data_IF_522852639148
#
_entry.id   IF_522852639148
#
_cell.length_a   1.000
_cell.length_b   1.000
_cell.length_c   1.000
_cell.angle_alpha   90.00
_cell.angle_beta   90.00
_cell.angle_gamma   90.00
#
_symmetry.space_group_name_H-M   'P 1'
#
loop_
_entity.id
_entity.type
_entity.pdbx_description
1 polymer ?
#
# COMPACT_ATOMS: atom_id res chain seq x y z
N UNK A 1 -6.85 8.36 16.96
CA UNK A 1 -7.22 7.16 16.11
C UNK A 1 -6.14 7.11 15.04
N UNK A 2 -5.34 6.22 14.41
CA UNK A 2 -4.70 6.25 13.35
C UNK A 2 -5.66 5.45 12.64
N UNK A 3 -5.98 5.44 10.97
CA UNK A 3 -6.71 4.50 10.03
C UNK A 3 -5.27 4.34 8.68
N UNK A 4 -5.95 2.65 8.67
CA UNK A 4 -4.87 2.14 7.91
C UNK A 4 -5.59 0.81 7.14
N UNK A 5 -5.10 0.29 6.13
CA UNK A 5 -5.63 -0.79 5.67
C UNK A 5 -4.96 -1.69 6.01
N UNK A 6 -4.99 -2.98 5.86
CA UNK A 6 -4.14 -4.49 6.13
C UNK A 6 -3.32 -4.32 5.11
N UNK A 7 -2.68 -3.86 4.18
CA UNK A 7 -1.71 -3.82 3.17
C UNK A 7 -1.75 -2.83 2.62
N UNK A 8 -0.84 -2.68 1.66
CA UNK A 8 -1.07 -1.75 0.60
C UNK A 8 -0.62 -2.29 -0.66
N UNK A 9 -0.34 -2.96 -1.05
CA UNK A 9 0.49 -3.99 -2.33
C UNK A 9 -1.07 -4.91 -2.60
N UNK A 10 -1.80 -4.66 -2.98
CA UNK A 10 -2.88 -5.36 -3.94
C UNK A 10 -2.93 -4.97 -5.31
N UNK A 11 -3.18 -6.10 -6.13
CA UNK A 11 -3.04 -5.59 -8.09
C UNK A 11 -3.81 -5.18 -8.04
N UNK A 12 -5.12 -4.91 -7.80
CA UNK A 12 -6.29 -4.17 -8.13
C UNK A 12 -6.36 -2.70 -7.75
N UNK A 13 -5.14 -2.14 -7.16
CA UNK A 13 -5.27 -0.82 -6.48
C UNK A 13 -4.47 -0.11 -7.95
N UNK A 14 -3.43 -0.24 -8.88
CA UNK A 14 -2.96 0.35 -9.76
C UNK A 14 -4.64 0.98 -10.53
N UNK A 15 -5.14 2.42 -10.91
CA UNK A 15 -5.63 2.77 -11.95
C UNK A 15 -7.12 3.13 -10.89
N UNK A 16 -7.09 2.54 -9.42
CA UNK A 16 -7.98 3.35 -8.37
C UNK A 16 -7.57 3.98 -7.78
N UNK A 17 -6.34 3.49 -6.90
CA UNK A 17 -5.97 3.93 -5.68
C UNK A 17 -4.36 4.99 -6.01
N UNK A 18 -3.39 3.90 -7.07
CA UNK A 18 -2.15 4.07 -7.67
C UNK A 18 -2.65 4.74 -9.11
N UNK A 19 -1.98 5.53 -8.99
CA UNK A 19 -1.70 6.18 -10.47
C UNK A 19 -1.65 5.49 -11.29
N UNK A 20 -1.93 5.28 -12.91
CA UNK A 20 -1.45 4.34 -13.82
C UNK A 20 0.26 4.76 -13.77
N UNK A 21 0.74 3.22 -13.96
CA UNK A 21 1.89 3.62 -14.29
C UNK A 21 3.16 3.22 -12.99
N UNK A 22 2.38 3.27 -11.60
CA UNK A 22 3.55 3.68 -10.61
C UNK A 22 3.87 2.41 -10.40
N UNK A 23 5.62 2.29 -10.30
CA UNK A 23 5.98 1.43 -10.32
C UNK A 23 5.71 0.80 -9.06
N UNK A 24 5.46 -0.85 -8.43
CA UNK A 24 5.33 -0.92 -7.16
C UNK A 24 6.69 -0.78 -6.16
N UNK A 25 7.79 -0.10 -6.28
CA UNK A 25 8.29 -0.08 -5.37
C UNK A 25 8.10 1.84 -4.40
N UNK A 26 7.55 2.63 -5.64
CA UNK A 26 6.97 3.46 -5.15
C UNK A 26 5.49 3.63 -4.43
N UNK A 27 4.97 2.38 -4.77
CA UNK A 27 3.51 2.24 -3.52
C UNK A 27 3.26 2.27 -2.32
N UNK A 28 4.44 1.89 -1.32
CA UNK A 28 4.42 2.26 -0.09
C UNK A 28 4.58 3.79 0.11
N UNK A 29 5.44 4.66 -1.12
CA UNK A 29 5.67 6.23 -0.51
C UNK A 29 4.12 6.62 -1.35
N UNK A 30 3.73 6.64 -1.73
CA UNK A 30 2.34 7.03 -2.53
C UNK A 30 0.74 6.88 -1.23
N UNK A 31 1.12 5.55 -0.47
CA UNK A 31 0.64 4.90 0.16
C UNK A 31 0.08 5.70 1.72
N UNK A 32 1.89 6.39 2.05
CA UNK A 32 2.29 7.06 3.08
C UNK A 32 1.76 8.33 3.53
N UNK A 33 1.57 8.79 2.31
CA UNK A 33 1.21 10.17 1.44
C UNK A 33 -0.69 10.79 2.11
N UNK A 34 -1.23 9.22 2.15
CA UNK A 34 -2.62 9.19 2.21
C UNK A 34 -3.19 8.66 3.79
N UNK A 35 -2.31 7.83 4.29
CA UNK A 35 -2.96 6.88 5.51
C UNK A 35 -1.76 6.87 6.41
N UNK A 36 -1.56 7.04 8.00
CA UNK A 36 -0.88 7.84 8.64
C UNK A 36 0.30 6.31 9.33
N UNK A 37 -1.15 5.48 9.10
CA UNK A 37 -0.71 3.96 9.15
C UNK A 37 -1.01 2.65 8.34
N UNK A 38 -0.54 1.82 8.19
CA UNK A 38 -0.52 0.36 7.32
C UNK A 38 -0.67 -0.66 8.38
N UNK A 39 -1.42 -2.00 8.55
CA UNK A 39 -1.58 -2.91 9.43
C UNK A 39 -0.88 -4.13 8.88
N UNK A 40 0.10 -4.34 9.20
CA UNK A 40 0.90 -5.26 8.27
C UNK A 40 0.52 -6.80 9.04
N UNK A 41 -0.10 -7.26 8.36
CA UNK A 41 0.27 -8.95 8.70
C UNK A 41 1.31 -9.71 7.73
N UNK A 42 2.31 -9.34 8.52
CA UNK A 42 3.72 -10.18 7.87
C UNK A 42 4.18 -11.62 8.35
N UNK A 43 2.97 -12.33 7.91
CA UNK A 43 3.17 -13.80 8.00
C UNK A 43 2.88 -14.11 6.87
N UNK A 44 2.94 -13.17 5.34
CA UNK A 44 3.33 -14.14 4.33
C UNK A 44 4.36 -13.01 3.13
N UNK A 45 5.29 -12.49 4.05
CA UNK A 45 6.57 -11.99 3.33
C UNK A 45 7.55 -12.71 3.68
N UNK A 46 8.16 -14.02 3.56
CA UNK A 46 9.36 -14.27 3.54
C UNK A 46 9.91 -14.25 2.21
N UNK A 47 11.39 -13.37 2.65
CA UNK A 47 12.27 -12.80 1.87
C UNK A 47 12.45 -13.62 0.79
#
# INVERSE_FOLDING_TARGET
MHVGTSGWSYEDWPGRFYPEGLPRSEWLAYYAQHFDTVELNASFYRL
#
